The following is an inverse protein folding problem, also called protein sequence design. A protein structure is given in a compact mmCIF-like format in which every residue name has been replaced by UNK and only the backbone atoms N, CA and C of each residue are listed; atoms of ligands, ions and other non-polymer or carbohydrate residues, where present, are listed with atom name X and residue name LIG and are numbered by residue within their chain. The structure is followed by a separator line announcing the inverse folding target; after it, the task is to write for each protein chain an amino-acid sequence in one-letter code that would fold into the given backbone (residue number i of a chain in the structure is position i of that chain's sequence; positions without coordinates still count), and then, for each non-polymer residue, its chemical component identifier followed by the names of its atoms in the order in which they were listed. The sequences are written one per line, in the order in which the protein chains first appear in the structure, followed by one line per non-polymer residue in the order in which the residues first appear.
data_IF_542951594914
#
_entry.id   IF_542951594914
#
_cell.length_a   1.000
_cell.length_b   1.000
_cell.length_c   1.000
_cell.angle_alpha   90.00
_cell.angle_beta   90.00
_cell.angle_gamma   90.00
#
_symmetry.space_group_name_H-M   'P 1'
#
loop_
_entity.id
_entity.type
_entity.pdbx_description
1 polymer ?
#
# COMPACT_ATOMS: atom_id res chain seq x y z
N UNK A 1 -8.82 -19.72 -27.07
CA UNK A 1 -7.57 -18.83 -26.72
C UNK A 1 -7.98 -18.45 -25.07
N UNK A 2 -7.86 -19.62 -24.33
CA UNK A 2 -8.05 -19.59 -22.72
C UNK A 2 -6.74 -18.59 -21.96
N UNK A 3 -5.39 -18.15 -23.03
CA UNK A 3 -4.78 -17.59 -22.45
C UNK A 3 -4.95 -16.13 -22.20
N UNK A 4 -5.50 -15.51 -22.70
CA UNK A 4 -5.81 -13.65 -22.06
C UNK A 4 -6.98 -13.77 -20.86
N UNK A 5 -7.43 -14.55 -20.76
CA UNK A 5 -8.62 -14.45 -19.37
C UNK A 5 -7.58 -15.39 -18.12
N UNK A 6 -6.46 -15.92 -18.27
CA UNK A 6 -5.97 -16.13 -17.20
C UNK A 6 -5.11 -15.10 -16.97
N UNK A 7 -4.55 -14.02 -18.15
CA UNK A 7 -3.26 -13.28 -17.66
C UNK A 7 -4.51 -11.99 -16.97
N UNK A 8 -6.13 -11.86 -17.73
CA UNK A 8 -6.38 -10.78 -17.02
C UNK A 8 -6.67 -11.03 -15.78
N UNK A 9 -7.59 -12.07 -15.45
CA UNK A 9 -7.31 -13.07 -13.81
C UNK A 9 -6.18 -12.85 -13.27
N UNK A 10 -5.16 -13.30 -13.40
CA UNK A 10 -3.36 -12.66 -12.42
C UNK A 10 -3.31 -11.65 -12.46
N UNK A 11 -3.55 -10.68 -13.47
CA UNK A 11 -2.92 -8.91 -13.22
C UNK A 11 -4.33 -8.45 -11.87
N UNK A 12 -5.48 -9.01 -11.77
CA UNK A 12 -6.33 -8.17 -11.61
C UNK A 12 -6.01 -9.06 -10.02
N UNK A 13 -5.50 -10.04 -9.45
CA UNK A 13 -5.62 -10.70 -8.18
C UNK A 13 -4.22 -10.48 -7.64
N UNK A 14 -3.10 -9.96 -8.81
CA UNK A 14 -2.02 -9.46 -8.52
C UNK A 14 -2.01 -7.75 -7.77
N UNK A 15 -2.61 -6.80 -8.53
CA UNK A 15 -3.24 -5.56 -7.96
C UNK A 15 -3.78 -5.61 -7.01
N UNK A 16 -4.87 -6.50 -7.10
CA UNK A 16 -5.74 -6.48 -5.59
C UNK A 16 -5.13 -7.12 -4.27
N UNK A 17 -4.11 -8.37 -4.55
CA UNK A 17 -3.42 -9.25 -3.41
C UNK A 17 -2.66 -7.97 -3.26
N UNK A 18 -1.65 -7.66 -3.78
CA UNK A 18 -0.43 -6.36 -3.40
C UNK A 18 -1.59 -5.51 -2.34
N UNK A 19 -2.58 -4.74 -2.89
CA UNK A 19 -2.67 -3.86 -1.61
C UNK A 19 -3.40 -4.44 -1.15
N UNK A 20 -4.25 -5.72 -0.42
CA UNK A 20 -4.55 -6.26 0.72
C UNK A 20 -3.27 -6.50 1.36
N UNK A 21 -1.98 -6.68 0.83
CA UNK A 21 -0.86 -7.26 1.47
C UNK A 21 0.07 -6.08 1.77
N UNK A 22 -0.32 -4.75 1.52
CA UNK A 22 -0.04 -3.61 1.68
C UNK A 22 -0.91 -3.13 3.29
N UNK A 23 -1.90 -3.10 3.04
CA UNK A 23 -3.03 -2.78 3.91
C UNK A 23 -2.73 -3.47 5.23
N UNK A 24 -2.42 -5.03 5.16
CA UNK A 24 -2.03 -5.49 6.52
C UNK A 24 -0.45 -5.06 7.00
N UNK A 25 0.21 -5.05 6.07
CA UNK A 25 1.15 -4.50 6.42
C UNK A 25 1.63 -3.91 6.82
N UNK A 26 0.89 -2.45 6.59
CA UNK A 26 1.04 -1.20 7.51
C UNK A 26 -0.44 -0.71 8.35
N UNK A 27 -1.36 -1.67 8.00
CA UNK A 27 -2.86 -1.34 9.02
C UNK A 27 -2.49 -2.05 10.63
N UNK A 28 -1.80 -3.26 10.74
CA UNK A 28 -1.94 -3.72 11.46
C UNK A 28 -0.27 -3.15 12.93
N UNK A 29 -1.23 -3.09 13.80
CA UNK A 29 -0.25 -2.42 14.71
C UNK A 29 0.86 -2.75 14.91
N UNK A 30 1.56 -4.14 15.23
CA UNK A 30 3.05 -4.75 15.10
C UNK A 30 3.72 -4.78 13.86
N UNK A 31 2.69 -5.24 12.50
CA UNK A 31 3.22 -4.77 11.49
C UNK A 31 3.94 -3.66 10.74
N UNK A 32 3.08 -2.50 11.00
CA UNK A 32 3.43 -1.37 10.57
C UNK A 32 4.33 -1.06 10.81
N UNK A 33 4.83 -0.86 12.39
CA UNK A 33 6.13 -0.27 13.00
C UNK A 33 7.23 -1.31 12.74
N UNK A 34 7.33 -2.33 12.31
CA UNK A 34 8.14 -3.34 11.74
C UNK A 34 8.64 -2.78 10.33
N UNK A 35 7.91 -2.71 9.32
CA UNK A 35 7.78 -2.68 7.94
C UNK A 35 8.04 -0.95 8.28
N UNK A 36 7.49 0.45 8.61
CA UNK A 36 7.77 1.67 8.44
C UNK A 36 9.14 1.74 9.16
N UNK A 37 9.38 1.17 10.10
CA UNK A 37 11.04 1.54 10.42
C UNK A 37 12.17 0.82 9.54
N UNK A 38 11.96 -0.12 8.94
CA UNK A 38 12.83 -0.56 7.79
C UNK A 38 12.46 0.43 7.09
N UNK A 39 11.66 0.97 6.42
CA UNK A 39 11.49 1.71 5.26
C UNK A 39 12.22 3.22 5.24
N UNK A 40 11.74 3.48 6.40
CA UNK A 40 12.61 4.49 6.99
C UNK A 40 14.18 4.75 7.05
N UNK A 41 14.31 3.32 7.71
CA UNK A 41 15.85 2.89 7.79
C UNK A 41 16.32 2.91 6.37
N UNK A 42 15.97 2.00 4.94
CA UNK A 42 16.16 2.20 3.81
C UNK A 42 16.32 3.50 3.55
N UNK A 43 15.57 4.34 3.62
CA UNK A 43 15.50 6.02 3.35
C UNK A 43 16.39 6.99 3.97
N UNK A 44 17.55 6.21 4.74
CA UNK A 44 18.86 7.05 5.35
C UNK A 44 17.87 8.05 6.46
N UNK A 45 17.28 7.96 6.95
CA UNK A 45 16.40 8.50 8.17
C UNK A 45 16.64 8.48 9.33
N UNK A 46 17.43 9.40 10.09
CA UNK A 46 17.71 8.98 11.61
C UNK A 46 16.06 8.10 12.25
N UNK A 47 16.52 6.87 13.15
CA UNK A 47 15.80 5.93 13.58
C UNK A 47 15.16 6.46 14.66
N UNK A 48 13.60 6.29 15.00
CA UNK A 48 13.04 6.13 15.72
C UNK A 48 13.48 6.33 17.27
N UNK A 49 13.60 6.86 18.08
CA UNK A 49 13.51 6.14 19.57
C UNK A 49 12.25 6.08 20.14
N UNK A 50 12.45 6.08 21.31
CA UNK A 50 10.95 5.64 22.51
C UNK A 50 10.40 6.55 22.71
N UNK A 51 10.78 7.55 22.71
CA UNK A 51 10.19 9.10 22.86
C UNK A 51 10.39 10.12 21.51
N UNK A 52 11.16 9.62 20.45
CA UNK A 52 10.98 10.67 19.38
C UNK A 52 10.81 9.67 18.02
N UNK A 53 10.13 10.85 17.31
CA UNK A 53 9.77 9.78 15.83
C UNK A 53 11.31 9.78 14.51
N UNK A 54 10.79 8.79 13.65
CA UNK A 54 12.11 9.17 12.82
C UNK A 54 12.38 10.85 11.92
N UNK A 55 13.48 10.89 11.53
CA UNK A 55 13.89 12.44 11.01
C UNK A 55 14.17 11.68 9.60
N UNK A 56 13.75 12.18 8.87
CA UNK A 56 13.83 12.06 7.36
C UNK A 56 14.31 13.56 6.97
N UNK A 57 15.15 13.60 5.89
CA UNK A 57 15.61 14.78 4.92
C UNK A 57 14.14 15.19 4.50
N UNK A 58 13.71 16.45 4.44
CA UNK A 58 12.52 17.15 3.61
C UNK A 58 11.96 16.69 1.89
N UNK A 59 11.18 16.38 1.76
CA UNK A 59 11.06 15.52 0.63
C UNK A 59 11.21 13.76 0.10
N UNK A 60 11.70 13.45 0.83
CA UNK A 60 11.97 11.75 1.50
C UNK A 60 10.45 11.44 1.06
N UNK A 61 10.72 10.22 0.28
CA UNK A 61 9.97 9.32 0.05
C UNK A 61 9.26 8.53 1.34
N UNK A 62 9.80 8.04 2.50
CA UNK A 62 9.87 7.81 3.78
C UNK A 62 9.24 8.65 4.72
N UNK A 63 8.29 10.09 4.49
CA UNK A 63 8.06 10.71 5.13
C UNK A 63 6.78 10.71 5.70
N UNK A 64 5.82 10.14 4.51
CA UNK A 64 4.40 9.40 4.90
C UNK A 64 4.55 8.09 5.96
N UNK A 65 5.53 7.25 6.10
CA UNK A 65 6.03 6.15 6.93
C UNK A 65 5.99 6.71 8.39
N UNK A 66 7.02 8.01 8.94
CA UNK A 66 7.49 7.69 9.62
C UNK A 66 6.38 8.00 11.17
N UNK A 67 4.81 8.50 10.89
CA UNK A 67 4.17 8.24 11.56
C UNK A 67 3.54 6.28 12.18
N UNK A 68 4.05 5.87 11.10
CA UNK A 68 3.45 4.26 11.01
C UNK A 68 4.82 3.95 12.18
N UNK A 69 5.88 3.85 11.82
CA UNK A 69 7.52 3.51 12.61
C UNK A 69 7.17 3.76 14.24
N UNK A 70 6.32 4.98 14.57
CA UNK A 70 6.55 5.26 16.24
C UNK A 70 5.28 4.31 16.65
N UNK A 71 5.85 3.86 18.09
CA UNK A 71 5.10 2.67 18.87
C UNK A 71 3.93 3.29 19.48
N UNK A 72 3.70 4.42 19.60
CA UNK A 72 2.28 5.16 19.88
C UNK A 72 1.25 5.31 19.35
N UNK A 73 1.82 5.16 18.10
CA UNK A 73 0.91 5.33 17.04
C UNK A 73 0.19 3.83 15.92
N UNK A 74 0.82 3.13 16.48
CA UNK A 74 0.53 1.78 16.11
C UNK A 74 -0.50 1.65 16.24
N UNK A 75 -1.54 1.64 17.45
CA UNK A 75 -2.59 1.59 18.19
C UNK A 75 -4.03 2.05 17.03
N UNK A 76 -3.44 3.25 16.36
CA UNK A 76 -4.39 3.86 15.75
C UNK A 76 -3.44 3.46 13.69
N UNK A 77 -2.80 2.47 13.50
CA UNK A 77 -2.77 1.79 12.56
C UNK A 77 -3.46 2.66 11.76
N UNK A 78 -4.59 1.87 11.39
CA UNK A 78 -5.84 1.88 10.46
C UNK A 78 -5.82 3.52 10.02
N UNK A 79 -5.99 4.43 11.18
CA UNK A 79 -6.52 5.63 10.73
C UNK A 79 -5.05 6.39 10.44
N UNK A 80 -4.08 6.44 10.79
CA UNK A 80 -2.77 6.62 10.17
C UNK A 80 -2.28 6.33 8.73
N UNK A 81 -2.43 5.18 7.93
CA UNK A 81 -2.62 4.59 7.22
C UNK A 81 -3.54 5.29 6.20
N UNK A 82 -4.88 5.47 6.54
CA UNK A 82 -6.11 5.94 5.85
C UNK A 82 -5.67 7.44 5.71
N UNK A 83 -4.59 8.70 6.77
CA UNK A 83 -4.07 9.97 6.50
C UNK A 83 -3.38 10.19 6.03
N UNK A 84 -2.20 9.10 5.72
CA UNK A 84 -1.17 9.20 5.29
C UNK A 84 -0.83 8.96 3.41
N UNK A 85 -1.76 7.53 3.17
CA UNK A 85 -1.97 6.77 2.50
C UNK A 85 -3.33 6.85 1.57
N UNK A 86 -3.96 7.79 2.02
CA UNK A 86 -5.47 7.73 1.75
C UNK A 86 -5.37 8.24 0.17
N UNK A 87 -4.78 8.98 -0.22
CA UNK A 87 -4.49 9.15 -1.85
C UNK A 87 -3.92 8.06 -2.79
N UNK A 88 -3.15 7.56 -2.06
CA UNK A 88 -2.18 6.10 -2.96
C UNK A 88 -3.21 4.71 -2.55
N UNK A 89 -4.00 4.40 -1.50
CA UNK A 89 -4.96 3.33 -1.55
C UNK A 89 -6.00 3.89 -2.32
N UNK A 90 -6.99 4.83 -2.75
CA UNK A 90 -7.96 5.95 -3.38
C UNK A 90 -7.27 5.49 -5.50
N UNK A 91 -6.10 5.74 -5.65
CA UNK A 91 -5.47 5.88 -6.86
C UNK A 91 -5.52 4.16 -6.83
N UNK A 92 -4.91 2.91 -6.00
CA UNK A 92 -4.82 2.08 -5.97
C UNK A 92 -6.22 1.25 -6.27
N UNK A 93 -6.85 1.21 -5.54
CA UNK A 93 -8.10 0.79 -6.09
C UNK A 93 -8.56 1.62 -7.37
N UNK A 94 -8.94 2.69 -7.54
CA UNK A 94 -9.29 3.30 -8.95
C UNK A 94 -8.34 2.23 -9.82
N UNK A 95 -7.06 2.17 -9.92
CA UNK A 95 -6.39 1.06 -11.28
C UNK A 95 -6.96 -0.45 -10.99
N UNK A 96 -7.14 -0.97 -9.79
CA UNK A 96 -8.14 -2.02 -9.49
C UNK A 96 -9.10 -2.41 -10.13
N UNK A 97 -10.25 -1.31 -10.10
CA UNK A 97 -11.32 -0.87 -10.83
C UNK A 97 -10.76 -1.07 -12.50
N UNK A 98 -10.21 -0.41 -12.77
CA UNK A 98 -10.50 -0.23 -14.12
C UNK A 98 -9.58 -1.58 -15.34
N UNK A 99 -8.62 -2.48 -14.60
CA UNK A 99 -8.12 -3.28 -14.93
C UNK A 99 -9.25 -4.38 -14.60
N UNK A 100 -10.23 -4.39 -13.72
CA UNK A 100 -11.43 -4.93 -14.00
C UNK A 100 -12.42 -4.87 -14.60
N UNK A 101 -12.74 -3.48 -15.52
CA UNK A 101 -13.49 -3.17 -15.94
C UNK A 101 -12.96 -3.87 -17.73
N UNK A 102 -11.26 -3.11 -17.66
CA UNK A 102 -11.21 -3.62 -18.90
C UNK A 102 -10.83 -4.70 -19.32
N UNK A 103 -10.60 -5.98 -18.44
CA UNK A 103 -10.90 -7.11 -18.18
C UNK A 103 -12.37 -7.54 -19.17
N UNK A 104 -13.69 -6.97 -18.09
CA UNK A 104 -15.10 -7.07 -18.45
C UNK A 104 -15.20 -6.64 -20.22
N UNK A 105 -15.02 -5.44 -20.75
CA UNK A 105 -14.76 -5.03 -22.13
C UNK A 105 -14.67 -6.11 -22.75
N UNK A 106 -13.40 -6.65 -22.17
CA UNK A 106 -12.58 -7.92 -23.14
C UNK A 106 -13.17 -9.22 -23.94
N UNK A 107 -14.12 -8.76 -22.31
CA UNK A 107 -15.04 -10.45 -22.34
C UNK A 107 -15.97 -10.42 -23.54
N UNK A 108 -16.52 -9.09 -23.04
CA UNK A 108 -18.26 -8.55 -23.68
C UNK A 108 -17.54 -8.46 -25.20
N UNK A 109 -17.01 -7.84 -25.92
CA UNK A 109 -16.21 -7.88 -27.27
C UNK A 109 -16.07 -9.05 -27.48
N UNK A 110 -15.77 -10.32 -27.17
CA UNK A 110 -15.84 -11.91 -27.44
C UNK A 110 -16.78 -12.33 -27.74
N UNK A 111 -17.97 -11.90 -26.86
CA UNK A 111 -19.23 -12.53 -27.48
C UNK A 111 -20.70 -11.79 -28.39
N UNK A 112 -20.33 -10.71 -28.70
CA UNK A 112 -20.43 -10.41 -30.49
C UNK A 112 -19.66 -10.65 -31.66
#
# INVERSE_FOLDING_TARGET
MPRNRSICRFIFWLATGSLIAFCLAFGLPFVSTVGAGKIVEMAGCKPPSFDMQAICPPGSYAEPFIPLSHWFTSGFAPFVLLKNFGGLLTAWAMVCAAIGFACALLESRRAS
#
